data_IF_898462095856
#
_entry.id   IF_898462095856
#
_cell.length_a   1.000
_cell.length_b   1.000
_cell.length_c   1.000
_cell.angle_alpha   90.00
_cell.angle_beta   90.00
_cell.angle_gamma   90.00
#
_symmetry.space_group_name_H-M   'P 1'
#
loop_
_entity.id
_entity.type
_entity.pdbx_description
1 polymer ?
#
# COMPACT_ATOMS: atom_id res chain seq x y z
N UNK A 1 12.92 -56.66 -7.31
CA UNK A 1 11.06 -56.45 -6.82
C UNK A 1 11.20 -56.46 -5.54
N UNK A 2 10.87 -54.63 -4.96
CA UNK A 2 10.37 -54.80 -3.42
C UNK A 2 11.74 -53.97 -3.44
N UNK A 3 11.60 -52.32 -3.42
CA UNK A 3 11.11 -51.76 -2.26
C UNK A 3 11.23 -51.60 -0.70
N UNK A 4 12.01 -51.18 -0.39
CA UNK A 4 11.92 -50.55 1.03
C UNK A 4 13.74 -49.97 1.76
N UNK A 5 13.98 -49.15 2.09
CA UNK A 5 15.07 -47.97 2.55
C UNK A 5 14.37 -47.20 2.86
N UNK A 6 13.84 -47.19 3.90
CA UNK A 6 13.56 -46.20 4.82
C UNK A 6 14.06 -44.55 4.42
N UNK A 7 12.50 -43.93 5.18
CA UNK A 7 12.33 -42.76 5.14
C UNK A 7 13.01 -41.63 5.84
N UNK A 8 14.26 -42.20 6.64
CA UNK A 8 15.25 -42.16 7.94
C UNK A 8 16.46 -41.23 7.13
N UNK A 9 16.78 -41.32 6.31
CA UNK A 9 18.07 -40.73 5.55
C UNK A 9 17.97 -39.46 5.27
N UNK A 10 16.65 -38.40 4.75
CA UNK A 10 16.54 -37.12 4.81
C UNK A 10 15.96 -36.21 5.82
N UNK A 11 16.23 -36.73 6.76
CA UNK A 11 16.12 -35.60 7.97
C UNK A 11 17.18 -35.42 8.60
N UNK A 12 18.22 -35.57 8.13
CA UNK A 12 19.46 -35.16 8.95
C UNK A 12 20.20 -33.78 8.34
N UNK A 13 19.75 -33.11 7.17
CA UNK A 13 20.16 -31.88 7.01
C UNK A 13 19.05 -30.84 7.33
N UNK A 14 19.75 -29.41 7.84
CA UNK A 14 18.34 -28.71 8.89
C UNK A 14 17.65 -28.13 7.53
N UNK A 15 16.57 -28.47 7.27
CA UNK A 15 15.39 -27.71 6.78
C UNK A 15 15.60 -26.29 6.36
N UNK A 16 16.25 -25.30 7.14
CA UNK A 16 16.34 -24.09 7.78
C UNK A 16 16.46 -23.35 6.49
N UNK A 17 16.73 -23.40 5.26
CA UNK A 17 17.17 -22.46 3.98
C UNK A 17 16.30 -22.94 3.01
N UNK A 18 15.23 -23.56 2.57
CA UNK A 18 14.38 -22.93 1.55
C UNK A 18 13.56 -22.24 1.84
N UNK A 19 13.26 -20.91 1.41
CA UNK A 19 12.21 -20.01 1.52
C UNK A 19 11.04 -20.61 1.47
N UNK A 20 9.95 -21.74 2.26
CA UNK A 20 8.82 -22.10 1.99
C UNK A 20 7.85 -20.96 1.85
N UNK A 21 7.99 -20.02 1.70
CA UNK A 21 7.27 -18.80 1.26
C UNK A 21 7.12 -18.47 -0.39
N UNK A 22 8.33 -18.68 -1.40
CA UNK A 22 8.08 -18.52 -2.73
C UNK A 22 6.87 -19.40 -3.28
N UNK A 23 6.83 -21.13 -1.98
CA UNK A 23 5.78 -21.97 -2.37
C UNK A 23 4.42 -21.55 -2.25
N UNK A 24 3.92 -21.29 -0.64
CA UNK A 24 2.86 -20.83 -0.27
C UNK A 24 2.16 -19.28 -0.87
N UNK A 25 3.03 -18.24 -0.65
CA UNK A 25 3.01 -16.96 -0.99
C UNK A 25 2.10 -16.76 -2.31
N UNK A 26 1.16 -16.37 -3.36
CA UNK A 26 1.37 -16.34 -4.49
C UNK A 26 2.23 -14.67 -5.38
N UNK A 27 2.62 -15.14 -5.92
CA UNK A 27 3.61 -13.14 -6.70
C UNK A 27 2.68 -12.47 -7.25
N UNK A 28 3.28 -10.80 -6.95
CA UNK A 28 2.17 -9.88 -6.88
C UNK A 28 1.87 -9.87 -8.31
N UNK A 29 2.35 -10.92 -8.90
CA UNK A 29 2.29 -11.44 -10.55
C UNK A 29 0.84 -11.84 -11.02
N UNK A 30 0.68 -12.84 -10.04
CA UNK A 30 -0.30 -13.21 -10.64
C UNK A 30 -1.40 -12.24 -9.94
N UNK A 31 -1.76 -11.53 -9.96
CA UNK A 31 -2.60 -10.67 -9.42
C UNK A 31 -3.16 -9.81 -10.76
N UNK A 32 -4.32 -9.88 -11.33
CA UNK A 32 -5.16 -8.44 -12.33
C UNK A 32 -4.47 -7.33 -12.13
N UNK A 33 -4.25 -6.79 -10.74
CA UNK A 33 -3.40 -5.40 -10.28
C UNK A 33 -2.55 -4.82 -11.61
N UNK A 34 -2.74 -3.33 -11.72
CA UNK A 34 -1.70 -2.66 -12.63
C UNK A 34 0.13 -2.78 -11.50
N UNK A 35 0.92 -2.54 -12.05
CA UNK A 35 2.08 -2.03 -11.75
C UNK A 35 1.73 -0.55 -10.65
N UNK A 36 2.97 -0.50 -9.96
CA UNK A 36 3.14 0.51 -8.87
C UNK A 36 2.01 0.00 -7.69
N UNK A 37 1.96 1.72 -7.20
CA UNK A 37 1.65 1.49 -5.51
C UNK A 37 0.60 2.49 -5.46
N UNK A 38 -0.48 2.32 -5.10
CA UNK A 38 -1.66 2.62 -4.22
C UNK A 38 -1.57 3.08 -2.85
N UNK A 39 -1.56 4.30 -2.59
CA UNK A 39 -1.58 5.14 -1.20
C UNK A 39 -2.84 5.26 -0.69
N UNK A 40 -3.44 4.19 0.51
CA UNK A 40 -3.97 4.29 1.55
C UNK A 40 -4.37 4.73 2.40
N UNK A 41 -4.83 6.62 2.55
CA UNK A 41 -5.15 7.10 2.91
C UNK A 41 -6.50 6.77 4.09
N UNK A 42 -6.67 7.13 5.30
CA UNK A 42 -8.06 7.34 6.52
C UNK A 42 -7.46 8.69 7.00
N UNK A 43 -8.54 9.53 6.72
CA UNK A 43 -8.40 11.10 7.51
C UNK A 43 -9.64 10.85 8.33
N UNK A 44 -9.37 12.44 9.15
CA UNK A 44 -10.59 12.98 10.35
C UNK A 44 -10.14 13.78 10.73
N UNK A 45 -10.44 15.42 10.37
CA UNK A 45 -10.48 16.62 10.74
C UNK A 45 -8.95 17.01 11.04
N UNK A 46 -8.28 16.30 9.93
CA UNK A 46 -6.39 16.45 10.35
C UNK A 46 -6.16 17.83 9.18
N UNK A 47 -5.69 18.48 10.06
CA UNK A 47 -5.22 19.81 9.45
C UNK A 47 -3.69 19.41 8.44
N UNK A 48 -2.95 18.45 8.75
CA UNK A 48 -1.62 17.96 7.74
C UNK A 48 -1.94 17.46 6.74
N UNK A 49 -3.53 17.44 6.21
CA UNK A 49 -3.73 16.66 4.67
C UNK A 49 -2.89 16.45 3.61
N UNK A 50 -2.91 18.02 3.45
CA UNK A 50 -2.43 19.13 2.44
C UNK A 50 -1.04 18.62 1.90
N UNK A 51 -0.72 18.77 3.39
CA UNK A 51 1.46 18.64 2.95
C UNK A 51 1.45 17.29 3.37
N UNK A 52 0.62 16.31 3.65
CA UNK A 52 0.76 15.18 3.65
C UNK A 52 0.53 14.29 2.08
N UNK A 53 -0.60 14.19 2.03
CA UNK A 53 -0.48 14.25 0.09
C UNK A 53 0.60 14.64 -0.81
N UNK A 54 0.42 15.55 -0.61
CA UNK A 54 1.58 16.46 -1.60
C UNK A 54 3.03 15.32 -1.73
N UNK A 55 3.72 15.44 0.03
CA UNK A 55 4.61 14.71 0.06
C UNK A 55 4.93 13.39 -0.31
N UNK A 56 3.73 12.62 -0.76
CA UNK A 56 3.10 11.05 -1.37
C UNK A 56 3.60 11.14 -2.79
N UNK A 57 3.38 12.66 -3.24
CA UNK A 57 2.60 12.58 -4.70
C UNK A 57 3.60 11.50 -5.53
N UNK A 58 5.00 11.51 -6.00
CA UNK A 58 5.97 10.85 -6.74
C UNK A 58 5.96 9.42 -6.48
N UNK A 59 6.02 9.21 -4.78
CA UNK A 59 5.82 8.17 -4.87
C UNK A 59 4.34 6.97 -5.45
N UNK A 60 3.64 7.58 -4.66
CA UNK A 60 2.33 7.13 -5.45
C UNK A 60 1.36 7.30 -6.36
N UNK A 61 0.97 6.11 -7.18
CA UNK A 61 0.46 5.87 -8.47
C UNK A 61 -1.13 6.70 -8.36
N UNK A 62 -1.23 6.46 -7.37
CA UNK A 62 -3.15 6.50 -7.25
C UNK A 62 -2.79 6.49 -5.34
N UNK A 63 -4.03 7.40 -5.27
CA UNK A 63 -4.55 8.12 -3.46
C UNK A 63 -5.76 7.39 -3.47
N UNK A 64 -6.00 6.70 -2.31
CA UNK A 64 -7.24 6.45 -1.57
C UNK A 64 -7.65 6.86 -0.53
N UNK A 65 -7.86 8.42 -0.72
CA UNK A 65 -8.40 8.74 0.28
C UNK A 65 -9.83 8.68 0.90
N UNK A 66 -9.66 8.32 2.36
CA UNK A 66 -10.82 7.75 2.96
C UNK A 66 -11.26 8.79 3.83
N UNK A 67 -12.24 9.61 3.87
CA UNK A 67 -12.48 10.87 4.98
C UNK A 67 -13.65 10.73 5.91
N UNK A 68 -13.62 10.85 6.92
CA UNK A 68 -14.51 11.35 8.12
C UNK A 68 -14.96 12.42 8.36
N UNK A 69 -14.01 13.24 8.34
CA UNK A 69 -14.39 14.67 8.90
C UNK A 69 -15.62 15.34 8.78
N UNK A 70 -16.11 15.96 9.79
CA UNK A 70 -17.11 17.03 9.79
C UNK A 70 -17.36 17.58 8.69
N UNK A 71 -16.11 18.96 8.24
CA UNK A 71 -16.19 19.49 7.37
C UNK A 71 -15.52 18.74 6.23
N UNK A 72 -16.38 19.07 5.15
CA UNK A 72 -16.02 18.44 3.94
C UNK A 72 -14.30 19.14 3.21
N UNK A 73 -13.26 18.35 2.85
CA UNK A 73 -12.22 18.65 1.78
C UNK A 73 -12.45 18.97 0.38
N UNK A 74 -13.16 18.44 -0.19
CA UNK A 74 -13.52 18.74 -1.70
C UNK A 74 -13.03 19.99 -2.27
N UNK A 75 -12.56 20.55 -2.01
CA UNK A 75 -12.05 22.28 -2.11
C UNK A 75 -10.76 22.04 -1.95
N UNK A 76 -9.42 21.33 -1.33
CA UNK A 76 -8.36 21.11 -1.08
C UNK A 76 -8.01 19.62 -1.98
N UNK A 77 -8.97 18.84 -2.10
CA UNK A 77 -8.56 17.94 -3.47
C UNK A 77 -8.41 17.91 -4.21
N UNK A 78 -9.93 19.00 -4.90
CA UNK A 78 -9.83 19.57 -6.46
C UNK A 78 -8.56 20.08 -6.70
N UNK A 79 -8.13 20.84 -5.44
CA UNK A 79 -6.55 21.83 -6.07
C UNK A 79 -5.41 21.01 -6.22
N UNK A 80 -5.21 19.94 -5.32
CA UNK A 80 -4.33 18.76 -5.10
C UNK A 80 -4.46 17.63 -6.73
N UNK A 81 -5.77 17.80 -6.79
CA UNK A 81 -5.45 17.17 -8.03
C UNK A 81 -5.37 17.87 -9.67
N UNK A 82 -5.25 19.16 -9.02
CA UNK A 82 -5.08 20.16 -10.45
C UNK A 82 -3.39 19.81 -10.29
N UNK A 83 -2.66 19.92 -9.29
CA UNK A 83 -1.79 19.66 -9.18
C UNK A 83 -0.54 18.59 -9.59
N UNK A 84 -1.40 17.15 -9.83
CA UNK A 84 -1.11 16.28 -10.79
C UNK A 84 -1.61 14.96 -10.17
N UNK A 85 -1.89 15.39 -8.31
CA UNK A 85 -2.41 13.85 -7.56
C UNK A 85 -3.46 13.15 -8.50
N UNK A 86 -3.34 11.57 -8.27
CA UNK A 86 -4.15 10.92 -8.64
C UNK A 86 -5.03 10.52 -7.59
N UNK A 87 -5.70 11.59 -7.03
CA UNK A 87 -6.72 11.04 -5.93
C UNK A 87 -8.16 10.70 -6.04
N UNK A 88 -8.37 9.36 -5.22
CA UNK A 88 -9.82 8.58 -5.54
C UNK A 88 -10.21 9.39 -4.17
N UNK A 89 -11.27 10.12 -4.02
CA UNK A 89 -11.51 10.66 -2.91
C UNK A 89 -13.21 10.05 -2.31
N UNK A 90 -13.38 9.74 -0.88
CA UNK A 90 -14.60 9.12 -1.01
C UNK A 90 -14.96 9.30 0.53
N UNK A 91 -16.18 10.33 0.58
CA UNK A 91 -16.67 10.65 2.08
C UNK A 91 -17.58 9.28 2.72
N UNK A 92 -17.09 9.42 3.55
CA UNK A 92 -17.47 7.94 4.56
C UNK A 92 -18.29 8.87 5.80
N UNK A 93 -18.95 8.08 6.30
CA UNK A 93 -20.22 8.47 7.68
C UNK A 93 -18.87 8.16 9.42
N UNK A 94 -18.97 8.66 10.37
CA UNK A 94 -18.36 8.87 11.41
C UNK A 94 -18.06 7.67 11.68
N UNK A 95 -16.50 6.83 12.35
CA UNK A 95 -16.67 5.62 13.32
C UNK A 95 -16.94 4.21 12.35
N UNK A 96 -16.07 4.45 11.72
CA UNK A 96 -15.85 3.11 10.09
C UNK A 96 -14.83 3.16 10.28
N UNK A 97 -14.11 2.96 11.33
CA UNK A 97 -12.51 2.44 12.20
C UNK A 97 -11.68 1.85 10.72
N UNK A 98 -11.36 0.23 11.47
CA UNK A 98 -10.74 -0.82 10.83
C UNK A 98 -11.60 -0.69 9.00
N UNK A 99 -13.11 -0.60 8.98
CA UNK A 99 -13.89 -0.85 7.87
C UNK A 99 -13.27 0.37 6.55
N UNK A 100 -13.18 1.01 6.77
CA UNK A 100 -12.63 2.35 5.99
C UNK A 100 -11.30 2.03 5.33
N UNK A 101 -10.38 1.52 6.15
CA UNK A 101 -9.08 0.29 5.23
C UNK A 101 -9.18 -0.35 4.24
N UNK A 102 -9.86 -1.55 4.96
CA UNK A 102 -10.60 -2.34 4.23
C UNK A 102 -11.19 -2.24 2.73
N UNK A 103 -11.85 -1.04 2.96
CA UNK A 103 -12.71 -0.30 1.97
C UNK A 103 -11.74 0.32 0.78
N UNK A 104 -10.86 1.02 1.16
CA UNK A 104 -9.73 1.71 1.05
C UNK A 104 -8.89 1.02 -0.06
N UNK A 105 -8.35 -0.43 0.37
CA UNK A 105 -7.53 -1.35 -0.19
C UNK A 105 -9.05 -2.33 -1.56
N UNK A 106 -9.83 -2.24 -1.33
CA UNK A 106 -10.97 -3.01 -2.17
C UNK A 106 -11.15 -1.64 -3.59
N UNK A 107 -11.14 -0.48 -3.15
CA UNK A 107 -11.08 0.29 -4.29
C UNK A 107 -9.04 0.85 -5.41
N UNK A 108 -8.84 -0.15 -4.43
CA UNK A 108 -7.15 0.20 -5.15
C UNK A 108 -6.81 -0.97 -6.25
N UNK A 109 -5.81 -0.49 -7.25
CA UNK A 109 -6.09 -1.22 -8.15
C UNK A 109 -4.25 -1.53 -8.74
N UNK A 110 -3.85 -0.74 -7.75
CA UNK A 110 -1.99 -1.38 -7.62
C UNK A 110 -1.64 -2.89 -7.13
N UNK A 111 -0.60 -3.15 -7.77
CA UNK A 111 -0.04 -4.56 -6.80
C UNK A 111 0.14 -4.19 -5.39
N UNK A 112 1.17 -2.89 -5.51
CA UNK A 112 2.00 -2.65 -4.25
C UNK A 112 0.38 -1.53 -2.85
N UNK A 113 0.28 -2.10 -1.90
CA UNK A 113 -0.68 -0.99 -1.24
C UNK A 113 0.44 -0.21 -0.53
N UNK A 114 0.56 1.02 -0.27
CA UNK A 114 1.22 1.64 0.98
C UNK A 114 0.23 2.59 2.39
N UNK A 115 0.27 1.78 3.06
CA UNK A 115 -1.12 2.34 4.14
C UNK A 115 -0.06 3.92 4.76
N UNK A 116 -0.59 4.75 4.75
CA UNK A 116 0.15 5.92 4.91
C UNK A 116 -1.22 6.75 5.81
N UNK A 117 -0.95 7.76 6.81
CA UNK A 117 -1.65 8.26 8.14
C UNK A 117 -1.76 9.69 7.62
N UNK A 118 -2.78 10.00 7.90
CA UNK A 118 -3.20 11.22 7.43
C UNK A 118 -2.20 12.66 7.95
N UNK A 119 -1.64 12.51 9.35
CA UNK A 119 -0.62 13.26 9.56
C UNK A 119 0.81 12.74 9.35
N UNK A 120 1.21 12.15 8.58
CA UNK A 120 2.42 11.51 8.27
C UNK A 120 2.87 13.05 7.05
N UNK A 121 4.31 12.93 7.11
CA UNK A 121 4.88 14.07 6.05
C UNK A 121 6.30 13.19 5.43
N UNK A 122 6.24 12.26 4.51
CA UNK A 122 6.88 11.81 3.87
C UNK A 122 8.71 12.51 3.79
N UNK A 123 10.05 11.71 4.01
CA UNK A 123 10.83 12.52 3.73
C UNK A 123 11.01 12.80 2.04
N UNK A 124 11.68 13.23 1.76
CA UNK A 124 11.25 13.37 0.19
C UNK A 124 12.95 14.10 -0.56
N UNK A 125 13.82 14.24 0.42
CA UNK A 125 15.16 14.63 0.08
C UNK A 125 15.96 14.00 0.65
N UNK A 126 17.24 13.72 0.09
CA UNK A 126 19.08 13.02 1.16
C UNK A 126 18.87 11.76 0.61
N UNK A 127 19.81 11.08 1.45
CA UNK A 127 20.41 9.67 1.03
C UNK A 127 18.93 8.82 1.33
N UNK A 128 18.08 9.14 2.07
CA UNK A 128 17.31 8.10 2.73
C UNK A 128 15.32 8.67 1.96
N UNK A 129 15.57 9.25 0.97
CA UNK A 129 14.61 10.09 -0.04
C UNK A 129 12.95 8.79 -0.27
N UNK A 130 12.06 9.00 -0.05
CA UNK A 130 11.04 7.76 0.25
C UNK A 130 11.00 7.50 -1.18
N UNK A 131 10.99 8.21 -2.21
CA UNK A 131 10.54 8.09 -3.47
C UNK A 131 11.31 6.83 -4.22
N UNK A 132 12.75 6.48 -3.07
CA UNK A 132 13.85 5.34 -3.86
C UNK A 132 12.57 4.09 -3.74
N UNK A 133 11.90 3.96 -2.93
CA UNK A 133 11.00 2.38 -2.84
C UNK A 133 10.46 2.45 -4.37
N UNK A 134 9.40 3.59 -4.65
CA UNK A 134 9.01 3.26 -5.73
C UNK A 134 9.94 2.72 -7.26
N UNK A 135 11.33 2.20 -7.02
CA UNK A 135 11.83 1.95 -7.59
C UNK A 135 11.99 0.12 -7.37
N UNK A 136 10.89 -0.08 -6.23
CA UNK A 136 11.71 -1.31 -5.98
C UNK A 136 10.19 -2.40 -6.46
N UNK A 137 9.28 -1.23 -6.83
CA UNK A 137 7.58 -1.53 -6.84
C UNK A 137 7.46 -1.86 -8.63
N UNK A 138 8.62 -1.27 -9.46
CA UNK A 138 8.53 -1.34 -11.06
C UNK A 138 9.31 -2.81 -11.50
N UNK A 139 8.43 -3.77 -12.01
CA UNK A 139 8.65 -4.71 -12.33
C UNK A 139 8.95 -4.47 -14.06
#
# INVERSE_FOLDING_TARGET
MGFLLSLEVLLSKPLSLIPLTNFLIPSADKTKRKDGISAVVCTRDEPWIEPCLLSIKDIADEIILMDSSKASIKDTIKKLQQKGLNIKYVRVKKNQGQTQLVRAVSLSTRKWILKWDGDFIAYTSGKNNVNKLKKLTQN
#
